data_IF_477132318873
#
_entry.id   IF_477132318873
#
_cell.length_a   1.000
_cell.length_b   1.000
_cell.length_c   1.000
_cell.angle_alpha   90.00
_cell.angle_beta   90.00
_cell.angle_gamma   90.00
#
_symmetry.space_group_name_H-M   'P 1'
#
loop_
_entity.id
_entity.type
_entity.pdbx_description
1 polymer ?
#
# COMPACT_ATOMS: atom_id res chain seq x y z
N UNK A 1 24.55 11.47 -23.67
CA UNK A 1 25.07 10.39 -23.39
C UNK A 1 24.71 8.87 -23.06
N UNK A 2 24.48 8.39 -24.33
CA UNK A 2 23.61 7.15 -24.47
C UNK A 2 23.53 6.10 -22.96
N UNK A 3 24.83 5.99 -21.95
CA UNK A 3 25.15 5.31 -21.20
C UNK A 3 24.09 6.03 -19.75
N UNK A 4 23.88 7.63 -19.36
CA UNK A 4 23.22 8.03 -18.89
C UNK A 4 21.40 7.69 -18.98
N UNK A 5 21.58 8.07 -20.47
CA UNK A 5 19.96 7.45 -20.75
C UNK A 5 19.61 6.40 -20.45
N UNK A 6 20.40 4.81 -21.00
CA UNK A 6 20.02 4.00 -20.75
C UNK A 6 20.01 3.29 -19.07
N UNK A 7 20.61 4.21 -18.10
CA UNK A 7 20.61 3.73 -17.02
C UNK A 7 19.30 4.23 -16.19
N UNK A 8 18.69 5.64 -16.38
CA UNK A 8 17.57 6.23 -16.51
C UNK A 8 17.02 5.28 -17.02
N UNK A 9 16.48 4.82 -18.12
CA UNK A 9 15.40 3.88 -18.49
C UNK A 9 15.37 2.23 -17.73
N UNK A 10 16.65 1.93 -17.14
CA UNK A 10 16.97 0.39 -16.61
C UNK A 10 15.89 1.00 -14.90
N UNK A 11 16.39 2.27 -14.56
CA UNK A 11 15.57 2.41 -13.30
C UNK A 11 14.52 3.19 -13.54
N UNK A 12 13.91 3.31 -14.57
CA UNK A 12 12.46 3.65 -15.26
C UNK A 12 11.37 2.29 -15.09
N UNK A 13 12.08 1.45 -15.72
CA UNK A 13 11.85 -0.09 -15.95
C UNK A 13 11.58 -0.65 -14.59
N UNK A 14 12.52 -0.20 -13.67
CA UNK A 14 13.10 -1.12 -12.36
C UNK A 14 11.37 -1.30 -11.23
N UNK A 15 11.27 0.46 -11.28
CA UNK A 15 10.38 0.78 -10.77
C UNK A 15 9.36 0.81 -11.16
N UNK A 16 9.07 0.80 -12.60
CA UNK A 16 7.41 0.34 -12.70
C UNK A 16 7.10 -1.29 -12.36
N UNK A 17 7.97 -1.90 -12.78
CA UNK A 17 8.08 -3.44 -12.36
C UNK A 17 7.45 -3.54 -10.49
N UNK A 18 8.14 -2.83 -10.12
CA UNK A 18 8.25 -2.77 -8.57
C UNK A 18 6.33 -2.27 -8.09
N UNK A 19 6.03 -1.08 -8.96
CA UNK A 19 4.45 -0.52 -8.74
C UNK A 19 4.03 -1.32 -9.13
N UNK A 20 3.82 -2.11 -10.03
CA UNK A 20 3.19 -3.50 -10.24
C UNK A 20 2.84 -4.40 -9.30
N UNK A 21 4.09 -4.72 -8.74
CA UNK A 21 3.93 -5.67 -7.62
C UNK A 21 3.35 -5.51 -7.01
N UNK A 22 3.70 -4.35 -5.91
CA UNK A 22 3.11 -3.44 -5.01
C UNK A 22 1.42 -3.32 -5.38
N UNK A 23 0.90 -2.91 -6.47
CA UNK A 23 -0.26 -2.69 -6.17
C UNK A 23 -0.95 -4.01 -6.43
N UNK A 24 -0.42 -5.32 -6.79
CA UNK A 24 -0.99 -6.74 -6.99
C UNK A 24 -1.00 -7.05 -5.40
N UNK A 25 0.06 -6.85 -4.73
CA UNK A 25 0.10 -7.38 -3.05
C UNK A 25 -0.85 -6.31 -2.13
N UNK A 26 -0.78 -5.18 -2.28
CA UNK A 26 -2.15 -4.40 -1.79
C UNK A 26 -3.66 -4.72 -1.81
N UNK A 27 -3.62 -5.36 -2.94
CA UNK A 27 -5.06 -5.97 -3.41
C UNK A 27 -5.52 -7.43 -2.93
N UNK A 28 -4.47 -7.84 -2.66
CA UNK A 28 -4.49 -9.14 -1.71
C UNK A 28 -4.94 -9.12 -0.51
N UNK A 29 -4.26 -7.52 0.18
CA UNK A 29 -4.17 -7.28 1.51
C UNK A 29 -5.84 -6.39 2.09
N UNK A 30 -5.62 -7.23 3.67
CA UNK A 30 -7.17 -6.73 4.38
C UNK A 30 -6.86 -5.58 4.82
N UNK A 31 -7.48 -4.19 4.10
CA UNK A 31 -7.48 -2.56 4.29
C UNK A 31 -8.39 -2.62 5.07
N UNK A 32 -7.97 -1.33 5.74
CA UNK A 32 -8.47 -0.65 7.01
C UNK A 32 -8.00 -0.69 8.38
N UNK A 33 -8.84 -0.46 9.21
CA UNK A 33 -7.51 0.25 10.73
C UNK A 33 -8.56 -0.67 11.58
N UNK A 34 -7.58 -1.21 12.84
CA UNK A 34 -8.06 -2.31 13.90
C UNK A 34 -8.33 -1.24 15.25
N UNK A 35 -9.13 -0.50 15.78
CA UNK A 35 -9.40 0.12 16.99
C UNK A 35 -10.35 -1.44 17.91
N UNK A 36 -10.21 -0.76 18.84
CA UNK A 36 -11.12 -1.41 20.59
C UNK A 36 -12.28 -0.64 20.54
N UNK A 37 -13.31 -1.15 20.21
CA UNK A 37 -14.75 -0.74 20.68
C UNK A 37 -14.95 -0.74 22.23
N UNK A 38 -15.86 -0.28 23.40
CA UNK A 38 -15.86 -0.35 24.50
C UNK A 38 -17.57 -0.86 24.59
N UNK A 39 -17.93 -2.18 24.51
CA UNK A 39 -18.74 -2.56 24.70
C UNK A 39 -19.55 -3.60 25.98
N UNK A 40 -20.58 -3.12 26.77
CA UNK A 40 -21.04 -3.79 27.96
C UNK A 40 -19.67 -3.75 29.08
N UNK A 41 -18.75 -2.90 29.36
CA UNK A 41 -17.31 -2.79 30.02
C UNK A 41 -16.52 -3.81 29.52
N UNK A 42 -16.44 -4.07 28.34
CA UNK A 42 -15.40 -5.14 27.76
C UNK A 42 -15.07 -4.48 26.26
N UNK A 43 -13.63 -4.28 26.16
CA UNK A 43 -12.96 -3.91 24.91
C UNK A 43 -13.01 -5.04 24.09
N UNK A 44 -13.77 -4.96 22.86
CA UNK A 44 -13.54 -5.45 21.41
C UNK A 44 -12.46 -5.14 20.51
N UNK A 45 -12.44 -5.60 19.43
CA UNK A 45 -11.42 -5.47 18.34
C UNK A 45 -12.42 -5.46 17.14
N UNK A 46 -12.33 -4.40 16.35
CA UNK A 46 -13.25 -4.35 15.26
C UNK A 46 -12.30 -3.73 14.21
N UNK A 47 -12.36 -4.09 13.16
CA UNK A 47 -12.36 -3.52 11.50
C UNK A 47 -13.06 -2.36 10.98
N UNK A 48 -12.31 -1.78 10.56
CA UNK A 48 -13.07 -0.37 9.99
C UNK A 48 -12.63 0.13 8.56
N UNK A 49 -13.39 0.14 7.43
CA UNK A 49 -12.45 0.46 6.45
C UNK A 49 -13.80 0.82 5.27
N UNK A 50 -13.73 1.48 4.00
CA UNK A 50 -14.28 1.80 3.34
C UNK A 50 -14.85 0.82 2.09
N UNK A 51 -16.01 0.47 1.71
CA UNK A 51 -16.22 0.16 1.03
C UNK A 51 -17.45 0.71 0.12
N UNK A 52 -17.39 0.91 -1.16
CA UNK A 52 -18.50 1.96 -2.09
C UNK A 52 -18.29 3.42 -1.30
N UNK A 53 -17.82 3.65 -1.24
CA UNK A 53 -17.77 5.19 -0.56
C UNK A 53 -18.40 4.77 1.11
N UNK A 54 -18.89 4.01 1.48
CA UNK A 54 -19.48 4.14 2.92
C UNK A 54 -18.22 3.47 3.42
N UNK A 55 -18.29 3.74 5.04
CA UNK A 55 -17.78 3.44 6.09
C UNK A 55 -18.01 2.31 7.09
N UNK A 56 -17.55 1.25 6.78
CA UNK A 56 -18.03 -0.15 7.24
C UNK A 56 -17.23 -0.61 8.72
N UNK A 57 -17.43 -1.53 9.32
CA UNK A 57 -17.09 -2.06 10.69
C UNK A 57 -17.14 -3.52 10.99
N UNK A 58 -16.45 -4.31 10.73
CA UNK A 58 -16.74 -5.83 11.71
C UNK A 58 -16.06 -5.50 12.56
N UNK A 59 -16.33 -7.03 13.16
CA UNK A 59 -15.95 -7.08 14.97
C UNK A 59 -14.76 -8.46 14.31
N UNK A 60 -13.84 -8.53 14.88
CA UNK A 60 -12.32 -9.53 14.43
C UNK A 60 -12.56 -10.40 15.80
N UNK A 61 -12.89 -11.41 15.35
CA UNK A 61 -12.43 -12.61 16.24
C UNK A 61 -10.87 -13.19 16.87
N UNK A 62 -11.26 -13.34 17.97
CA UNK A 62 -9.47 -13.96 18.33
C UNK A 62 -9.15 -14.10 17.80
N UNK A 63 -9.48 -15.38 17.03
CA UNK A 63 -8.85 -16.56 16.16
C UNK A 63 -7.92 -15.75 14.92
N UNK A 64 -8.58 -14.83 14.22
CA UNK A 64 -7.96 -14.25 13.24
C UNK A 64 -7.62 -13.09 13.19
N UNK A 65 -7.59 -12.26 14.72
CA UNK A 65 -7.15 -10.85 15.31
C UNK A 65 -5.41 -10.82 14.81
N UNK A 66 -4.55 -11.94 15.26
CA UNK A 66 -3.14 -11.64 14.60
C UNK A 66 -3.16 -11.39 13.16
N UNK A 67 -3.63 -12.74 12.17
CA UNK A 67 -3.58 -12.34 11.24
C UNK A 67 -4.12 -11.04 10.82
N UNK A 68 -5.11 -10.12 10.72
CA UNK A 68 -5.75 -9.63 10.33
C UNK A 68 -4.71 -8.26 10.60
N UNK A 69 -4.23 -8.37 12.05
CA UNK A 69 -3.50 -7.40 12.15
C UNK A 69 -1.72 -7.19 11.55
N UNK A 70 -1.48 -8.40 11.08
CA UNK A 70 -0.26 -8.67 10.33
C UNK A 70 -0.17 -8.24 8.68
N UNK A 71 -1.69 -8.05 8.23
CA UNK A 71 -2.66 -8.14 7.03
C UNK A 71 -2.63 -6.30 6.62
N UNK A 72 -3.05 -5.50 8.20
CA UNK A 72 -3.34 -4.23 7.88
C UNK A 72 -2.00 -3.70 7.65
N UNK A 73 -0.92 -4.03 8.40
CA UNK A 73 0.59 -3.56 9.36
C UNK A 73 1.22 -4.17 7.27
N UNK A 74 0.97 -4.83 6.89
CA UNK A 74 1.66 -5.26 5.52
C UNK A 74 1.28 -4.32 4.35
N UNK A 75 -0.14 -4.37 4.63
CA UNK A 75 -0.61 -3.00 3.44
C UNK A 75 -0.43 -1.98 3.46
N UNK A 76 -0.24 -1.37 5.15
CA UNK A 76 0.25 -0.11 5.11
C UNK A 76 1.96 0.25 4.56
N UNK A 77 2.45 -0.31 4.44
CA UNK A 77 3.94 -0.56 4.43
C UNK A 77 4.28 -0.48 2.72
N UNK A 78 3.52 -1.44 2.12
CA UNK A 78 3.06 -1.55 0.78
C UNK A 78 2.66 -0.17 0.30
N UNK A 79 1.62 0.42 0.72
CA UNK A 79 0.84 1.89 0.10
C UNK A 79 2.09 2.87 0.22
N UNK A 80 2.87 2.91 1.60
CA UNK A 80 4.45 3.27 1.93
C UNK A 80 4.98 3.95 0.83
N UNK A 81 5.35 2.64 0.54
CA UNK A 81 6.30 1.76 -0.44
C UNK A 81 6.17 2.23 -1.72
N UNK A 82 4.68 2.25 -1.97
CA UNK A 82 4.05 3.07 -3.35
C UNK A 82 3.85 4.38 -4.23
N UNK A 83 3.77 5.22 -2.57
CA UNK A 83 3.76 6.76 -2.76
C UNK A 83 5.37 6.60 -2.87
N UNK A 84 6.39 5.96 -2.38
CA UNK A 84 7.29 6.54 -2.60
C UNK A 84 7.68 6.33 -3.98
N UNK A 85 7.65 4.76 -4.48
CA UNK A 85 7.97 4.67 -5.83
C UNK A 85 7.21 5.57 -6.80
N UNK A 86 6.38 5.86 -6.65
CA UNK A 86 5.11 7.04 -7.65
C UNK A 86 5.86 8.55 -7.67
N UNK A 87 6.66 8.83 -6.19
CA UNK A 87 7.48 10.13 -6.28
C UNK A 87 8.27 10.16 -7.13
N UNK A 88 9.14 8.85 -6.95
CA UNK A 88 10.41 8.87 -7.70
C UNK A 88 9.99 8.40 -9.45
N UNK A 89 9.02 8.27 -10.14
CA UNK A 89 8.70 8.03 -11.26
C UNK A 89 8.20 9.27 -11.95
N UNK A 90 8.10 9.87 -10.86
CA UNK A 90 7.48 11.57 -11.25
C UNK A 90 8.83 12.13 -11.90
N UNK A 91 9.86 12.10 -10.74
CA UNK A 91 10.86 12.58 -11.28
C UNK A 91 11.99 12.20 -12.72
N UNK A 92 11.97 10.61 -12.53
CA UNK A 92 12.22 9.99 -13.63
C UNK A 92 11.80 10.22 -14.77
N UNK A 93 10.83 10.14 -15.27
CA UNK A 93 10.09 10.42 -15.89
C UNK A 93 10.03 11.88 -16.67
N UNK A 94 10.61 13.00 -15.92
CA UNK A 94 10.83 14.25 -15.68
C UNK A 94 11.95 14.38 -16.55
N UNK A 95 12.75 13.96 -15.92
CA UNK A 95 14.52 13.96 -16.76
C UNK A 95 14.50 12.96 -18.15
N UNK A 96 14.19 11.62 -17.94
CA UNK A 96 13.83 11.40 -19.37
C UNK A 96 13.04 12.04 -20.57
N UNK A 97 12.17 12.96 -19.97
CA UNK A 97 11.52 13.68 -21.50
C UNK A 97 12.07 14.77 -21.11
N UNK A 98 12.90 15.46 -20.55
CA UNK A 98 13.49 16.56 -20.89
C UNK A 98 14.60 16.25 -21.62
N UNK A 99 15.44 15.29 -21.27
CA UNK A 99 16.66 14.79 -21.32
C UNK A 99 17.24 14.37 -23.37
N UNK A 100 16.07 14.53 -23.79
CA UNK A 100 16.00 14.11 -25.23
C UNK A 100 17.04 14.92 -25.64
#
# INVERSE_FOLDING_TARGET
>A
MPVIHDALREELERLLEKQAAYIQRIALLTKGRIHQKLIGGKMYPYLTYREGGKVRSRYVKAEELEQVMAQVAERRQCEQALKSIRADLRVIRKVVKDGK
#
